data_IF_665374201988
#
_entry.id   IF_665374201988
#
_cell.length_a   1.000
_cell.length_b   1.000
_cell.length_c   1.000
_cell.angle_alpha   90.00
_cell.angle_beta   90.00
_cell.angle_gamma   90.00
#
_symmetry.space_group_name_H-M   'P 1'
#
loop_
_entity.id
_entity.type
_entity.pdbx_description
1 polymer ?
#
# COMPACT_ATOMS: atom_id res chain seq x y z
N UNK A 1 -13.26 -1.33 -16.20
CA UNK A 1 -14.44 -1.99 -15.63
C UNK A 1 -13.81 -2.95 -15.47
N UNK A 2 -13.43 -3.03 -14.33
CA UNK A 2 -12.80 -4.65 -13.83
C UNK A 2 -13.98 -5.36 -13.07
N UNK A 3 -14.73 -5.93 -13.86
CA UNK A 3 -15.79 -7.28 -13.49
C UNK A 3 -14.94 -8.29 -12.82
N UNK A 4 -15.53 -8.56 -11.23
CA UNK A 4 -15.56 -8.72 -10.35
C UNK A 4 -16.22 -10.82 -10.39
N UNK A 5 -14.91 -11.47 -11.53
CA UNK A 5 -15.38 -13.21 -11.56
C UNK A 5 -13.91 -13.67 -10.58
N UNK A 6 -15.70 -14.25 -9.28
CA UNK A 6 -15.88 -15.13 -8.53
C UNK A 6 -16.33 -16.77 -8.60
N UNK A 7 -15.32 -17.71 -8.79
CA UNK A 7 -15.92 -19.04 -9.08
C UNK A 7 -16.46 -19.49 -7.52
N UNK A 8 -17.98 -19.58 -8.16
CA UNK A 8 -18.67 -19.61 -6.79
C UNK A 8 -19.39 -21.20 -6.57
N UNK A 9 -18.89 -22.47 -5.84
CA UNK A 9 -19.50 -23.78 -5.62
C UNK A 9 -20.25 -23.81 -4.51
N UNK A 10 -21.66 -24.28 -5.14
CA UNK A 10 -22.86 -24.70 -4.48
C UNK A 10 -22.48 -25.80 -3.46
N UNK A 11 -22.95 -25.66 -2.80
CA UNK A 11 -23.46 -27.20 -1.74
C UNK A 11 -24.47 -28.30 -2.60
N UNK A 12 -24.22 -28.99 -2.84
CA UNK A 12 -24.89 -30.01 -3.57
C UNK A 12 -26.18 -30.29 -3.04
N UNK A 13 -27.17 -29.86 -3.05
CA UNK A 13 -28.71 -30.41 -2.56
C UNK A 13 -29.33 -31.65 -3.58
N UNK A 14 -29.20 -32.91 -3.01
CA UNK A 14 -29.61 -33.66 -3.66
C UNK A 14 -30.82 -34.08 -4.62
N UNK A 15 -31.37 -32.87 -4.82
CA UNK A 15 -32.25 -32.68 -5.92
C UNK A 15 -32.18 -31.36 -6.72
N UNK A 16 -32.20 -31.86 -7.91
CA UNK A 16 -32.30 -30.78 -9.45
C UNK A 16 -30.83 -30.16 -10.22
N UNK A 17 -30.89 -30.85 -11.36
CA UNK A 17 -29.75 -30.32 -12.17
C UNK A 17 -30.47 -29.88 -12.68
N UNK A 18 -29.99 -27.98 -12.88
CA UNK A 18 -29.90 -26.90 -13.61
C UNK A 18 -28.95 -26.14 -13.49
N UNK A 19 -28.96 -25.89 -15.17
CA UNK A 19 -27.68 -25.26 -15.37
C UNK A 19 -27.23 -23.84 -14.68
N UNK A 20 -26.11 -23.60 -14.25
CA UNK A 20 -25.41 -21.87 -13.96
C UNK A 20 -25.17 -21.50 -15.43
N UNK A 21 -25.81 -20.35 -15.30
CA UNK A 21 -25.61 -19.09 -16.17
C UNK A 21 -24.64 -18.36 -14.82
N UNK A 22 -23.91 -17.19 -15.24
CA UNK A 22 -23.37 -16.40 -14.50
C UNK A 22 -24.28 -15.09 -14.45
N UNK A 23 -24.57 -14.55 -12.62
CA UNK A 23 -24.81 -13.66 -12.08
C UNK A 23 -24.14 -12.89 -11.82
N UNK A 24 -24.86 -11.69 -13.00
CA UNK A 24 -24.35 -9.80 -12.90
C UNK A 24 -25.34 -9.22 -12.04
N UNK A 25 -24.17 -8.79 -10.74
CA UNK A 25 -25.26 -7.95 -9.74
C UNK A 25 -25.17 -6.81 -10.16
N UNK A 26 -26.26 -6.20 -9.76
CA UNK A 26 -26.74 -4.51 -10.17
C UNK A 26 -27.03 -4.24 -8.95
N UNK A 27 -26.46 -3.30 -8.14
CA UNK A 27 -26.65 -2.55 -6.94
C UNK A 27 -27.07 -1.25 -6.95
N UNK A 28 -28.39 -0.85 -6.96
CA UNK A 28 -29.11 0.33 -7.16
C UNK A 28 -28.86 0.94 -5.30
N UNK A 29 -28.74 2.18 -5.36
CA UNK A 29 -28.24 2.48 -4.34
C UNK A 29 -29.07 4.15 -4.73
N UNK A 30 -30.74 4.25 -3.82
CA UNK A 30 -31.31 5.38 -4.05
C UNK A 30 -30.90 6.50 -2.71
N UNK A 31 -30.46 7.76 -2.87
CA UNK A 31 -30.16 8.31 -1.57
C UNK A 31 -30.92 9.83 -1.90
N UNK A 32 -31.61 9.96 -1.05
CA UNK A 32 -32.60 11.16 -1.16
C UNK A 32 -32.07 12.77 -1.40
N UNK A 33 -33.19 13.24 -1.95
CA UNK A 33 -32.38 14.42 -3.07
C UNK A 33 -32.29 15.21 -2.03
N UNK A 34 -32.35 15.75 -0.98
CA UNK A 34 -31.90 16.35 -0.32
C UNK A 34 -30.42 16.77 0.74
N UNK A 35 -30.13 15.29 0.74
CA UNK A 35 -28.65 15.60 1.46
C UNK A 35 -27.78 15.28 0.45
N UNK A 36 -28.05 15.66 -1.06
CA UNK A 36 -27.15 15.61 -2.24
C UNK A 36 -26.39 16.55 -2.05
N UNK A 37 -26.90 18.17 -1.97
CA UNK A 37 -26.22 19.24 -2.75
C UNK A 37 -25.53 19.43 -1.87
N UNK A 38 -25.17 19.28 -0.54
CA UNK A 38 -24.21 19.59 0.64
C UNK A 38 -23.37 18.56 0.54
N UNK A 39 -23.69 17.57 0.15
CA UNK A 39 -22.72 16.41 0.44
C UNK A 39 -21.60 16.03 -1.47
N UNK A 40 -22.53 17.01 -2.20
CA UNK A 40 -22.26 16.87 -3.28
C UNK A 40 -20.66 18.03 -3.44
N UNK A 41 -20.91 19.33 -3.24
CA UNK A 41 -20.32 20.23 -3.03
C UNK A 41 -18.89 19.62 -2.03
N UNK A 42 -18.82 19.14 -0.99
CA UNK A 42 -18.20 18.69 0.32
C UNK A 42 -17.19 17.65 -0.57
N UNK A 43 -18.19 16.36 -1.46
CA UNK A 43 -17.54 15.56 -2.64
C UNK A 43 -16.55 16.23 -3.39
N UNK A 44 -16.73 17.10 -3.80
CA UNK A 44 -16.45 17.96 -5.07
C UNK A 44 -14.84 18.55 -4.54
N UNK A 45 -15.31 19.21 -3.10
CA UNK A 45 -14.14 19.89 -2.71
C UNK A 45 -12.72 18.71 -2.78
N UNK A 46 -13.35 17.55 -1.88
CA UNK A 46 -12.46 16.49 -1.32
C UNK A 46 -11.53 15.85 -2.37
N UNK A 47 -12.68 16.01 -3.71
CA UNK A 47 -12.08 15.30 -5.08
C UNK A 47 -10.75 15.66 -5.80
N UNK A 48 -11.35 17.44 -5.82
CA UNK A 48 -10.17 17.72 -6.24
C UNK A 48 -9.32 18.18 -5.58
N UNK A 49 -9.19 18.07 -3.85
CA UNK A 49 -7.45 17.78 -3.67
C UNK A 49 -6.89 16.61 -3.29
N UNK A 50 -7.65 15.58 -3.61
CA UNK A 50 -7.06 14.19 -3.78
C UNK A 50 -6.85 13.68 -5.49
N UNK A 51 -7.04 14.33 -6.31
CA UNK A 51 -6.88 14.70 -7.64
C UNK A 51 -5.47 15.48 -7.71
N UNK A 52 -5.48 16.85 -7.06
CA UNK A 52 -3.95 17.35 -6.82
C UNK A 52 -3.06 16.43 -6.29
N UNK A 53 -3.07 15.97 -5.05
CA UNK A 53 -2.34 15.02 -4.64
C UNK A 53 -1.53 13.60 -5.26
N UNK A 54 -2.84 13.03 -5.90
CA UNK A 54 -2.72 12.22 -7.14
C UNK A 54 -1.88 12.68 -8.21
N UNK A 55 -1.53 13.87 -8.40
CA UNK A 55 -1.09 14.52 -9.74
C UNK A 55 0.22 14.22 -9.41
N UNK A 56 0.29 15.06 -7.99
CA UNK A 56 1.50 15.14 -7.39
C UNK A 56 2.61 13.40 -7.46
N UNK A 57 1.59 12.47 -7.31
CA UNK A 57 2.71 11.49 -7.22
C UNK A 57 2.68 11.02 -8.87
N UNK A 58 2.25 11.31 -10.05
CA UNK A 58 2.85 11.34 -11.51
C UNK A 58 3.82 12.08 -11.87
N UNK A 59 4.55 11.16 -12.33
CA UNK A 59 6.35 11.95 -12.37
C UNK A 59 5.77 12.79 -13.82
N UNK A 60 6.49 13.89 -14.08
CA UNK A 60 6.72 14.80 -14.71
C UNK A 60 5.18 15.61 -15.06
N UNK A 61 4.37 15.95 -13.82
CA UNK A 61 3.05 16.43 -13.80
C UNK A 61 3.97 17.81 -13.19
N UNK A 62 3.14 18.98 -13.33
CA UNK A 62 3.55 20.43 -12.67
C UNK A 62 4.08 20.19 -11.31
N UNK A 63 2.71 19.55 -11.01
CA UNK A 63 2.30 19.32 -9.60
C UNK A 63 3.62 18.34 -8.60
N UNK A 64 4.23 17.31 -9.28
CA UNK A 64 5.11 16.45 -9.07
C UNK A 64 6.62 17.62 -8.84
N UNK A 65 6.59 17.97 -10.20
CA UNK A 65 7.77 18.89 -10.43
C UNK A 65 7.56 20.21 -9.36
N UNK A 66 6.98 20.88 -8.99
CA UNK A 66 6.78 21.83 -8.59
C UNK A 66 6.75 21.43 -6.61
N UNK A 67 6.35 20.30 -6.69
CA UNK A 67 6.50 19.80 -4.83
C UNK A 67 7.53 19.14 -4.70
N UNK A 68 8.48 18.62 -5.49
CA UNK A 68 10.20 18.21 -5.29
C UNK A 68 10.67 19.53 -5.20
N UNK A 69 10.68 20.65 -5.94
CA UNK A 69 11.26 21.90 -5.72
C UNK A 69 10.95 22.60 -4.31
N UNK A 70 9.79 22.72 -4.08
CA UNK A 70 9.43 23.28 -2.83
C UNK A 70 9.81 22.11 -1.56
N UNK A 71 9.70 21.04 -1.57
CA UNK A 71 10.48 19.95 -0.68
C UNK A 71 12.11 20.52 -0.21
N UNK A 72 12.76 20.23 -1.49
CA UNK A 72 14.37 20.68 -1.58
C UNK A 72 14.53 21.69 -0.81
N UNK A 73 13.75 23.08 -1.42
CA UNK A 73 14.01 24.50 -0.65
C UNK A 73 13.49 24.21 0.82
N UNK A 74 12.38 23.84 1.29
CA UNK A 74 11.88 23.67 2.62
C UNK A 74 13.15 22.26 3.23
N UNK A 75 13.79 21.96 2.95
CA UNK A 75 15.34 21.18 3.63
C UNK A 75 16.20 21.70 3.61
N UNK A 76 16.56 22.56 2.60
CA UNK A 76 17.74 23.87 2.52
C UNK A 76 17.89 24.45 3.53
N UNK A 77 16.53 25.53 3.71
CA UNK A 77 16.58 26.09 4.83
C UNK A 77 16.04 25.38 5.81
N UNK A 78 16.22 24.51 6.61
CA UNK A 78 15.92 23.76 7.55
C UNK A 78 17.28 23.09 8.30
N UNK A 79 18.26 23.31 7.33
CA UNK A 79 18.88 22.29 7.50
C UNK A 79 20.52 23.63 7.46
N UNK A 80 19.85 24.81 7.43
CA UNK A 80 20.62 26.07 6.73
C UNK A 80 22.36 26.21 8.09
N UNK A 81 21.78 25.55 9.35
CA UNK A 81 22.79 26.05 9.96
C UNK A 81 23.90 24.94 10.19
N UNK A 82 23.85 23.54 9.64
CA UNK A 82 24.70 22.50 8.82
C UNK A 82 24.61 22.17 7.55
N UNK A 83 25.39 23.47 7.08
CA UNK A 83 25.01 23.27 5.40
C UNK A 83 25.66 22.11 4.40
N UNK A 84 26.72 21.06 5.36
CA UNK A 84 27.07 19.59 5.02
C UNK A 84 26.33 18.49 4.78
N UNK A 85 25.10 18.56 5.52
CA UNK A 85 24.23 18.02 6.30
C UNK A 85 22.94 17.79 4.85
N UNK A 86 22.81 19.13 3.88
CA UNK A 86 22.33 18.98 2.87
C UNK A 86 22.60 18.18 1.33
N UNK A 87 24.21 17.94 1.28
CA UNK A 87 24.02 16.94 0.28
C UNK A 87 23.23 15.46 0.28
N UNK A 88 23.91 15.02 1.95
CA UNK A 88 22.95 13.30 2.15
C UNK A 88 22.15 13.77 2.37
N UNK A 89 21.61 14.47 3.01
CA UNK A 89 19.76 14.40 3.56
C UNK A 89 18.87 14.92 2.37
N UNK A 90 19.17 15.75 1.18
CA UNK A 90 18.03 15.90 0.18
C UNK A 90 18.41 14.52 -0.76
N UNK A 91 17.44 13.90 -0.89
CA UNK A 91 16.84 12.70 -1.65
C UNK A 91 17.29 12.94 -3.33
N UNK A 92 17.98 12.32 -4.29
CA UNK A 92 18.24 12.34 -5.63
C UNK A 92 16.94 12.30 -6.05
N UNK A 93 16.17 11.49 -5.54
CA UNK A 93 14.76 10.75 -5.89
C UNK A 93 13.08 11.92 -5.63
N UNK A 94 12.51 11.89 -6.44
CA UNK A 94 11.17 12.59 -5.87
C UNK A 94 10.52 12.64 -4.58
N UNK A 95 10.07 13.10 -3.87
CA UNK A 95 9.16 12.98 -2.98
C UNK A 95 7.88 11.76 -3.35
N UNK A 96 6.94 10.76 -2.24
CA UNK A 96 6.28 9.77 -2.61
C UNK A 96 7.29 8.16 -3.00
N UNK A 97 8.42 8.71 -3.91
CA UNK A 97 9.42 7.62 -3.70
C UNK A 97 9.61 6.66 -2.32
N UNK A 98 9.70 7.24 -1.37
CA UNK A 98 9.26 7.02 0.21
C UNK A 98 8.27 7.78 0.80
N UNK A 99 7.42 7.17 1.93
CA UNK A 99 6.50 7.91 2.54
C UNK A 99 7.29 9.20 2.88
N UNK A 100 6.25 10.51 3.03
CA UNK A 100 6.45 11.09 3.28
C UNK A 100 6.40 11.62 5.15
N UNK A 101 7.38 12.50 5.51
CA UNK A 101 7.32 12.03 6.84
C UNK A 101 7.44 13.53 7.40
N UNK A 102 6.52 13.97 8.05
CA UNK A 102 6.22 15.28 8.59
C UNK A 102 6.63 15.09 10.00
N UNK A 103 7.76 15.80 10.03
CA UNK A 103 8.53 15.77 11.35
C UNK A 103 8.96 17.67 11.98
N UNK A 104 7.84 18.24 12.33
CA UNK A 104 8.39 19.08 12.92
C UNK A 104 10.01 19.19 14.14
N UNK A 105 10.84 19.55 13.72
CA UNK A 105 12.21 19.74 14.70
C UNK A 105 13.03 18.55 14.23
N UNK A 106 12.54 17.89 13.18
CA UNK A 106 13.85 16.80 12.78
C UNK A 106 14.83 17.27 12.18
N UNK A 107 14.72 18.12 10.85
CA UNK A 107 15.68 18.38 10.99
C UNK A 107 16.44 19.70 11.27
N UNK A 108 15.64 19.95 12.15
CA UNK A 108 16.55 21.13 13.16
C UNK A 108 17.23 20.69 14.26
N UNK A 109 16.63 19.47 14.94
CA UNK A 109 17.28 18.62 15.81
C UNK A 109 19.02 18.33 15.21
N UNK A 110 18.90 17.95 14.13
CA UNK A 110 20.64 17.68 12.99
C UNK A 110 21.19 18.55 12.84
N UNK A 111 20.67 19.69 12.99
CA UNK A 111 22.02 20.77 13.32
C UNK A 111 21.94 21.23 14.95
N UNK A 112 21.33 20.30 15.14
CA UNK A 112 21.88 20.76 16.71
C UNK A 112 23.06 20.52 17.41
N UNK A 113 24.31 21.22 18.20
CA UNK A 113 25.58 20.72 18.44
C UNK A 113 25.88 19.78 19.17
N UNK A 114 24.56 18.90 19.70
CA UNK A 114 24.52 18.51 20.42
C UNK A 114 24.45 16.70 19.72
N UNK A 115 24.46 16.60 18.54
CA UNK A 115 23.75 15.90 17.78
C UNK A 115 25.10 15.57 16.23
N UNK A 116 25.42 14.15 16.60
CA UNK A 116 26.71 13.86 15.07
C UNK A 116 25.49 12.61 14.16
N UNK A 117 25.65 13.24 13.02
CA UNK A 117 25.07 12.31 12.01
C UNK A 117 26.21 11.24 11.34
N UNK A 118 26.18 10.60 12.16
CA UNK A 118 27.39 9.30 11.38
C UNK A 118 26.47 8.15 10.24
N UNK A 119 27.45 8.31 9.41
CA UNK A 119 26.64 7.82 7.67
C UNK A 119 27.65 6.47 7.67
N UNK A 120 28.71 6.23 8.32
CA UNK A 120 29.57 4.78 7.89
C UNK A 120 29.12 4.03 8.85
N UNK A 121 28.35 2.93 7.97
CA UNK A 121 27.62 1.67 8.07
C UNK A 121 28.00 1.12 9.37
N UNK A 122 27.19 0.39 10.22
CA UNK A 122 27.17 -0.10 11.68
C UNK A 122 27.95 -1.66 10.79
N UNK A 123 29.21 -2.39 11.84
CA UNK A 123 29.38 -3.54 11.54
C UNK A 123 29.43 -4.40 12.90
N UNK A 124 29.61 -3.89 14.23
CA UNK A 124 29.57 -4.45 14.82
C UNK A 124 29.10 -4.01 16.46
N UNK A 125 28.49 -4.04 16.81
CA UNK A 125 27.64 -4.04 18.45
C UNK A 125 28.49 -4.45 19.37
N UNK A 126 28.95 -3.78 20.49
CA UNK A 126 29.31 -4.36 21.48
C UNK A 126 29.08 -3.70 23.13
N UNK A 127 29.61 -4.06 24.02
CA UNK A 127 29.09 -4.03 25.13
C UNK A 127 29.31 -2.25 25.52
N UNK A 128 30.44 -1.50 24.69
CA UNK A 128 30.53 -0.51 25.28
C UNK A 128 29.95 0.75 24.31
N UNK A 129 29.16 0.01 23.11
CA UNK A 129 28.71 1.23 21.65
C UNK A 129 29.18 0.37 20.83
N UNK A 130 28.79 1.23 19.86
CA UNK A 130 28.99 0.95 18.26
C UNK A 130 29.98 0.90 17.56
N UNK A 131 30.64 0.39 16.67
CA UNK A 131 31.66 0.59 15.99
C UNK A 131 31.49 0.35 14.44
N UNK A 132 31.57 1.45 13.69
CA UNK A 132 31.44 1.66 12.31
C UNK A 132 32.76 0.94 11.09
N UNK A 133 32.09 1.09 9.67
CA UNK A 133 33.11 0.67 9.06
C UNK A 133 34.44 1.08 8.66
N UNK A 134 34.38 2.48 9.30
CA UNK A 134 35.80 3.31 9.24
C UNK A 134 36.22 2.90 10.49
N UNK A 135 35.74 2.16 11.11
CA UNK A 135 37.01 1.65 12.22
C UNK A 135 36.88 2.35 13.28
N UNK A 136 35.86 3.12 13.30
CA UNK A 136 35.59 4.38 14.39
C UNK A 136 34.87 3.35 15.80
N UNK A 137 34.96 3.72 16.71
CA UNK A 137 34.14 3.26 17.82
C UNK A 137 33.44 4.42 18.55
N UNK A 138 32.12 4.42 18.87
CA UNK A 138 30.90 5.25 19.08
C UNK A 138 30.72 4.87 20.65
N UNK A 139 30.98 4.86 21.57
CA UNK A 139 30.35 4.70 22.77
C UNK A 139 29.06 5.41 23.14
N UNK A 140 28.24 4.18 23.71
CA UNK A 140 26.84 4.80 23.69
C UNK A 140 26.30 4.08 25.11
N UNK A 141 25.39 4.39 25.67
CA UNK A 141 24.87 3.90 26.83
C UNK A 141 23.66 3.35 26.74
N UNK A 142 22.56 4.24 25.23
CA UNK A 142 21.44 3.47 25.10
C UNK A 142 21.31 3.45 23.53
N UNK A 143 20.95 2.27 22.82
CA UNK A 143 20.60 2.05 21.57
C UNK A 143 19.32 1.98 21.15
N UNK A 144 18.74 2.60 20.32
CA UNK A 144 17.26 2.57 19.68
C UNK A 144 17.32 2.05 18.74
N UNK A 145 17.26 0.76 18.62
CA UNK A 145 16.47 0.25 17.00
C UNK A 145 15.74 0.71 16.56
N UNK A 146 15.83 1.22 15.48
CA UNK A 146 14.69 1.83 14.39
C UNK A 146 14.47 0.92 12.75
N UNK A 147 14.75 -0.55 13.41
CA UNK A 147 14.97 -1.13 12.17
C UNK A 147 13.61 -1.36 11.20
N UNK A 148 12.47 -1.11 11.53
CA UNK A 148 11.33 -1.02 10.56
C UNK A 148 10.96 -3.03 10.70
N UNK A 149 9.71 -2.61 9.87
CA UNK A 149 9.17 -4.33 9.75
C UNK A 149 8.93 -5.11 8.49
N UNK A 150 8.85 -6.36 9.15
CA UNK A 150 8.56 -7.51 7.55
C UNK A 150 7.70 -6.95 7.01
N UNK A 151 7.50 -6.67 5.85
CA UNK A 151 7.05 -6.02 5.00
C UNK A 151 6.89 -7.09 3.65
N UNK A 152 6.95 -8.80 3.52
CA UNK A 152 6.65 -9.35 2.99
C UNK A 152 5.58 -10.11 2.97
N UNK A 153 4.34 -9.34 3.98
CA UNK A 153 2.65 -10.22 3.77
C UNK A 153 2.61 -11.09 4.05
N UNK A 154 3.74 -12.12 4.46
CA UNK A 154 3.43 -13.14 4.67
C UNK A 154 3.43 -13.43 6.18
N UNK A 155 1.85 -14.08 6.48
CA UNK A 155 1.35 -14.67 7.88
C UNK A 155 2.56 -15.02 8.77
N UNK A 156 2.85 -14.82 10.01
CA UNK A 156 3.69 -15.75 10.45
C UNK A 156 2.85 -17.10 10.99
N UNK A 157 1.81 -17.25 10.79
CA UNK A 157 1.03 -18.71 10.92
C UNK A 157 0.85 -19.27 9.85
N UNK A 158 1.01 -20.67 9.57
CA UNK A 158 0.87 -21.27 8.49
C UNK A 158 -0.73 -21.43 7.69
N UNK A 159 -0.70 -20.88 6.65
CA UNK A 159 -1.77 -20.82 6.11
C UNK A 159 -2.08 -21.51 4.56
N UNK A 160 -2.92 -22.45 4.75
CA UNK A 160 -3.12 -23.22 3.37
C UNK A 160 -4.01 -23.21 2.68
N UNK A 161 -3.78 -23.58 1.39
CA UNK A 161 -5.27 -23.14 0.47
C UNK A 161 -5.29 -24.43 -0.32
N UNK A 162 -6.07 -24.86 -1.29
CA UNK A 162 -6.53 -25.79 -2.21
C UNK A 162 -5.13 -27.06 -2.13
N UNK A 163 -5.13 -28.21 -2.36
CA UNK A 163 -4.20 -29.19 -2.63
C UNK A 163 -3.04 -28.99 -1.53
N UNK A 164 -3.28 -28.32 0.13
CA UNK A 164 -2.27 -28.50 0.79
C UNK A 164 -0.95 -27.13 0.39
N UNK A 165 -1.56 -26.22 -0.73
CA UNK A 165 -0.85 -25.28 -1.25
C UNK A 165 -0.39 -24.21 -0.06
N UNK A 166 0.79 -24.00 0.22
CA UNK A 166 1.67 -22.92 1.05
C UNK A 166 1.36 -21.33 1.17
N UNK A 167 0.62 -20.57 1.69
CA UNK A 167 0.40 -18.92 1.44
C UNK A 167 1.76 -18.67 1.58
N UNK A 168 2.87 -18.71 2.26
CA UNK A 168 4.32 -18.51 1.97
C UNK A 168 4.82 -19.05 0.98
N UNK A 169 5.00 -20.01 0.80
CA UNK A 169 5.49 -20.73 -0.23
C UNK A 169 4.93 -19.93 -1.75
N UNK A 170 3.45 -19.26 -1.83
CA UNK A 170 3.00 -18.92 -2.78
C UNK A 170 3.42 -17.64 -3.17
N UNK A 171 3.89 -16.83 -1.84
CA UNK A 171 4.38 -15.22 -1.98
C UNK A 171 5.93 -15.31 -1.92
N UNK A 172 6.39 -16.48 -1.84
CA UNK A 172 8.02 -16.10 -1.32
C UNK A 172 8.70 -15.36 -1.98
N UNK A 173 8.56 -15.16 -3.58
CA UNK A 173 9.03 -14.55 -4.34
C UNK A 173 8.26 -12.83 -4.24
N UNK A 174 6.95 -12.98 -4.32
CA UNK A 174 6.45 -11.77 -5.32
C UNK A 174 4.69 -11.86 -4.57
N UNK A 175 4.27 -11.53 -3.35
CA UNK A 175 3.21 -11.47 -3.41
C UNK A 175 1.74 -10.80 -4.15
N UNK A 176 1.05 -11.69 -4.27
CA UNK A 176 -0.08 -11.15 -5.50
C UNK A 176 -1.29 -11.57 -5.07
N UNK A 177 -1.92 -10.26 -5.30
CA UNK A 177 -3.67 -10.78 -4.67
C UNK A 177 -4.93 -10.40 -5.97
N UNK A 178 -5.65 -10.34 -5.68
CA UNK A 178 -7.16 -9.58 -6.45
C UNK A 178 -7.54 -8.55 -5.84
N UNK A 179 -7.06 -7.07 -5.95
CA UNK A 179 -7.87 -6.11 -4.95
C UNK A 179 -7.60 -6.14 -3.56
N UNK A 180 -6.26 -6.33 -3.20
CA UNK A 180 -5.31 -6.54 -2.27
C UNK A 180 -6.11 -7.14 -1.15
N UNK A 181 -7.36 -7.99 -1.81
CA UNK A 181 -7.76 -9.05 -0.41
C UNK A 181 -8.35 -10.33 -0.57
N UNK A 182 -7.95 -11.30 -2.06
CA UNK A 182 -8.56 -12.03 -2.35
C UNK A 182 -6.71 -12.94 -2.89
N UNK A 183 -6.66 -14.21 -2.66
CA UNK A 183 -5.98 -14.80 -3.15
C UNK A 183 -6.36 -16.22 -4.22
N UNK A 184 -5.92 -16.63 -5.00
CA UNK A 184 -6.26 -17.46 -6.07
C UNK A 184 -5.42 -18.98 -5.17
N UNK A 185 -6.61 -19.92 -5.40
CA UNK A 185 -6.54 -21.13 -4.35
C UNK A 185 -6.53 -21.40 -2.77
N UNK A 186 -6.83 -19.92 -2.62
CA UNK A 186 -7.40 -20.05 -0.97
C UNK A 186 -8.73 -19.57 -0.78
N UNK A 187 -9.76 -20.49 -0.63
CA UNK A 187 -11.37 -20.13 -0.94
C UNK A 187 -11.40 -19.53 0.43
N UNK A 188 -12.79 -18.95 0.48
CA UNK A 188 -12.73 -18.30 2.03
C UNK A 188 -12.09 -17.32 2.40
N UNK A 189 -11.13 -17.05 1.97
CA UNK A 189 -9.78 -16.34 2.46
C UNK A 189 -9.72 -14.93 2.15
N UNK A 190 -10.11 -13.86 2.86
CA UNK A 190 -10.03 -12.46 2.78
C UNK A 190 -8.53 -12.18 3.45
N UNK A 191 -8.10 -10.98 3.09
CA UNK A 191 -7.28 -10.02 3.70
C UNK A 191 -7.60 -8.69 3.89
N UNK A 192 -7.67 -8.08 4.58
CA UNK A 192 -7.62 -7.07 5.00
C UNK A 192 -6.65 -6.16 4.86
N UNK A 193 -5.75 -5.28 3.86
CA UNK A 193 -5.42 -4.66 4.22
C UNK A 193 -3.66 -5.79 3.23
N UNK A 194 -4.53 -6.26 2.50
CA UNK A 194 -3.29 -7.31 2.00
C UNK A 194 -2.30 -6.36 0.83
N UNK A 195 -1.25 -7.11 -0.07
CA UNK A 195 -0.55 -6.88 -0.58
C UNK A 195 -1.38 -6.13 -1.81
N UNK A 196 -0.85 -4.56 -2.28
CA UNK A 196 -1.18 -3.53 -3.12
C UNK A 196 -2.33 -2.65 -2.45
N UNK A 197 -2.63 -2.72 -1.13
CA UNK A 197 -3.75 -2.40 -0.92
C UNK A 197 -3.28 -0.36 0.29
N UNK A 198 -2.16 -0.45 0.51
CA UNK A 198 -1.76 1.24 1.11
C UNK A 198 -1.87 1.68 0.30
N UNK A 199 -2.62 2.92 0.82
CA UNK A 199 -2.55 4.24 0.33
C UNK A 199 -1.31 5.06 0.01
N UNK A 200 -0.99 5.56 -1.23
CA UNK A 200 -0.03 7.30 -1.30
C UNK A 200 -0.91 7.99 -0.83
N UNK A 201 -2.13 8.20 -0.80
CA UNK A 201 -2.82 9.53 -0.91
C UNK A 201 -4.45 8.89 -0.17
N UNK A 202 -5.23 9.85 1.32
CA UNK A 202 -6.16 9.76 1.28
C UNK A 202 -6.62 8.62 2.83
N UNK A 203 -7.42 8.43 3.20
CA UNK A 203 -7.83 8.00 4.24
C UNK A 203 -8.08 6.23 4.90
N UNK A 204 -7.29 5.67 5.20
CA UNK A 204 -6.90 4.41 5.50
C UNK A 204 -7.90 3.73 5.87
N UNK A 205 -8.49 4.63 7.28
CA UNK A 205 -9.33 3.71 7.68
C UNK A 205 -11.04 3.71 6.70
N UNK A 206 -11.33 4.75 6.34
CA UNK A 206 -12.27 3.96 4.96
C UNK A 206 -12.03 3.40 4.12
N UNK A 207 -10.81 3.20 3.74
CA UNK A 207 -10.48 2.02 3.16
C UNK A 207 -10.99 0.47 3.37
N UNK A 208 -10.49 0.58 4.93
CA UNK A 208 -10.36 -0.55 5.89
C UNK A 208 -11.99 -1.13 5.78
N UNK A 209 -13.36 0.36 6.74
CA UNK A 209 -14.40 0.04 6.24
C UNK A 209 -15.12 -0.44 5.12
N UNK A 210 -14.38 -0.01 4.05
CA UNK A 210 -14.75 -0.44 2.87
C UNK A 210 -14.74 -2.17 2.30
N UNK A 211 -13.67 -2.56 2.64
CA UNK A 211 -13.07 -3.76 2.44
C UNK A 211 -13.90 -5.00 3.59
N UNK A 212 -13.88 -3.83 4.74
CA UNK A 212 -15.03 -4.97 5.61
C UNK A 212 -16.62 -5.43 5.17
N UNK A 213 -16.90 -4.01 4.53
CA UNK A 213 -17.95 -3.77 3.83
C UNK A 213 -18.64 -4.85 2.90
N UNK A 214 -17.14 -4.93 1.82
CA UNK A 214 -17.24 -6.08 0.99
C UNK A 214 -17.09 -7.49 1.30
N UNK A 215 -16.15 -8.19 2.62
CA UNK A 215 -16.47 -9.35 2.85
C UNK A 215 -17.96 -9.76 3.42
N UNK A 216 -18.04 -8.38 4.38
CA UNK A 216 -19.60 -8.76 4.98
C UNK A 216 -20.84 -9.72 4.18
N UNK A 217 -20.67 -8.66 2.77
CA UNK A 217 -21.61 -8.84 1.81
C UNK A 217 -21.65 -10.39 0.65
N UNK A 218 -20.00 -10.40 0.63
CA UNK A 218 -19.63 -12.02 0.32
C UNK A 218 -20.12 -13.30 1.24
N UNK A 219 -19.93 -12.85 2.73
CA UNK A 219 -20.16 -13.87 3.76
C UNK A 219 -21.88 -13.72 3.47
N UNK A 220 -22.84 -13.04 3.78
CA UNK A 220 -24.18 -12.65 3.62
C UNK A 220 -24.71 -13.07 1.96
N UNK A 221 -23.52 -13.14 0.63
CA UNK A 221 -24.01 -13.96 -0.18
C UNK A 221 -24.12 -15.21 -0.10
N UNK A 222 -22.93 -15.88 0.46
CA UNK A 222 -22.59 -17.27 0.83
C UNK A 222 -23.90 -17.86 1.56
N UNK A 223 -24.28 -17.39 2.60
CA UNK A 223 -25.20 -17.67 3.55
C UNK A 223 -26.77 -18.11 3.02
N UNK A 224 -27.36 -16.91 2.63
CA UNK A 224 -28.37 -16.59 1.82
C UNK A 224 -28.23 -17.52 0.57
N UNK A 225 -27.16 -17.92 -0.45
CA UNK A 225 -26.99 -18.80 -1.48
C UNK A 225 -26.86 -19.82 -1.49
N UNK A 226 -26.25 -20.49 -0.14
CA UNK A 226 -26.10 -21.70 0.37
C UNK A 226 -25.10 -22.06 -0.44
N UNK A 227 -24.37 -21.51 -0.84
CA UNK A 227 -22.41 -21.19 -1.35
C UNK A 227 -21.62 -22.12 -0.14
N UNK A 228 -21.07 -23.06 -0.46
CA UNK A 228 -19.87 -23.77 0.23
C UNK A 228 -18.59 -23.18 0.21
N UNK A 229 -18.44 -22.22 -0.79
CA UNK A 229 -17.20 -21.71 -1.02
C UNK A 229 -16.81 -20.62 -2.28
N UNK A 230 -16.25 -19.62 -1.85
CA UNK A 230 -16.11 -18.42 -2.98
C UNK A 230 -14.34 -18.35 -2.76
N UNK A 231 -13.74 -18.09 -4.38
CA UNK A 231 -12.25 -18.10 -4.64
C UNK A 231 -11.86 -17.46 -5.54
N UNK A 232 -11.54 -16.38 -5.65
CA UNK A 232 -11.22 -15.51 -7.27
C UNK A 232 -10.35 -16.90 -8.30
N UNK A 233 -10.28 -15.81 -9.66
CA UNK A 233 -9.54 -17.19 -10.41
C UNK A 233 -8.40 -16.45 -10.21
N UNK A 234 -7.72 -16.79 -10.84
CA UNK A 234 -6.06 -16.82 -11.33
C UNK A 234 -6.05 -15.91 -11.96
N UNK A 235 -7.11 -16.03 -13.53
CA UNK A 235 -7.36 -14.85 -14.32
C UNK A 235 -7.33 -13.79 -13.49
N UNK A 236 -8.19 -13.36 -13.06
CA UNK A 236 -8.48 -12.06 -11.79
C UNK A 236 -7.23 -11.60 -11.38
N UNK A 237 -6.35 -12.36 -10.62
CA UNK A 237 -5.47 -11.95 -9.71
C UNK A 237 -4.15 -11.26 -10.75
N UNK A 238 -3.56 -12.37 -12.22
CA UNK A 238 -3.51 -11.90 -12.72
C UNK A 238 -3.02 -10.73 -13.46
N UNK A 239 -4.60 -10.12 -13.80
CA UNK A 239 -5.25 -9.12 -14.55
C UNK A 239 -5.03 -7.87 -13.31
N UNK A 240 -4.90 -7.98 -12.26
CA UNK A 240 -4.76 -7.04 -11.35
C UNK A 240 -3.36 -6.81 -11.18
N UNK A 241 -2.50 -7.87 -11.10
CA UNK A 241 -1.14 -8.08 -10.79
C UNK A 241 -0.71 -7.16 -12.02
N UNK A 242 -0.78 -7.30 -13.14
CA UNK A 242 -0.48 -6.57 -14.99
C UNK A 242 -0.76 -4.96 -15.08
N UNK A 243 -1.64 -5.13 -14.28
CA UNK A 243 -2.29 -3.30 -13.87
C UNK A 243 -1.83 -2.72 -13.12
N UNK A 244 -1.10 -3.29 -11.88
CA UNK A 244 0.27 -2.63 -10.85
C UNK A 244 1.38 -2.61 -11.67
N UNK A 245 2.14 -3.36 -12.31
CA UNK A 245 3.03 -3.72 -13.16
C UNK A 245 2.78 -2.45 -14.24
N UNK A 246 1.79 -1.88 -14.98
CA UNK A 246 1.57 -1.11 -15.46
C UNK A 246 1.47 0.44 -15.35
N UNK A 247 1.27 0.68 -13.69
CA UNK A 247 0.66 1.86 -13.28
C UNK A 247 1.90 2.39 -12.57
N UNK A 248 2.36 1.61 -12.16
CA UNK A 248 4.07 2.15 -10.89
C UNK A 248 4.98 2.99 -11.57
N UNK A 249 5.34 2.21 -12.91
CA UNK A 249 6.32 2.77 -13.72
C UNK A 249 6.30 4.42 -14.18
N UNK A 250 4.90 4.99 -13.64
CA UNK A 250 5.04 6.26 -14.32
C UNK A 250 4.88 7.58 -13.29
N UNK A 251 5.00 6.82 -11.69
CA UNK A 251 5.03 7.24 -10.23
C UNK A 251 6.33 7.47 -9.66
N UNK A 252 5.73 8.36 -8.95
CA UNK A 252 7.05 8.74 -8.01
C UNK A 252 7.50 7.51 -7.03
N UNK A 253 6.93 6.88 -7.17
CA UNK A 253 6.74 5.11 -5.93
C UNK A 253 7.60 4.07 -7.06
N UNK A 254 7.60 4.34 -8.20
CA UNK A 254 8.51 3.57 -9.30
C UNK A 254 9.79 4.20 -9.06
N UNK A 255 10.23 5.27 -9.01
CA UNK A 255 11.74 5.82 -8.94
C UNK A 255 12.68 4.86 -8.17
N UNK A 256 13.88 5.09 -8.68
CA UNK A 256 15.12 4.34 -7.90
C UNK A 256 14.94 4.89 -6.57
N UNK A 257 14.46 4.36 -6.09
CA UNK A 257 14.87 4.73 -4.06
C UNK A 257 14.85 2.83 -3.43
N UNK A 258 15.32 2.84 -2.75
CA UNK A 258 14.99 1.74 -1.61
C UNK A 258 13.97 1.92 -0.68
N UNK A 259 13.21 1.53 -0.75
CA UNK A 259 11.68 1.60 -0.03
C UNK A 259 10.93 0.27 0.54
N UNK A 260 10.29 0.63 1.37
CA UNK A 260 9.61 -0.52 1.71
C UNK A 260 8.34 -0.96 1.03
N UNK A 261 7.66 -0.08 -0.72
CA UNK A 261 7.05 -0.48 -0.81
C UNK A 261 6.99 -1.35 -2.05
N UNK A 262 8.78 -1.83 -2.06
CA UNK A 262 9.36 -2.62 -3.21
C UNK A 262 9.95 -3.81 -2.50
N UNK A 263 9.24 -3.96 -1.41
CA UNK A 263 10.19 -4.76 -0.02
C UNK A 263 11.37 -4.55 0.22
N UNK A 264 11.71 -3.65 0.51
CA UNK A 264 13.14 -2.63 1.02
C UNK A 264 14.22 -2.78 0.16
N UNK A 265 13.95 -2.96 -1.24
CA UNK A 265 15.32 -2.98 -2.28
C UNK A 265 15.29 -1.62 -3.51
N UNK A 266 15.68 -1.56 -4.32
CA UNK A 266 15.31 -0.34 -5.18
C UNK A 266 14.79 -0.28 -6.42
N UNK A 267 14.90 -1.68 -7.01
CA UNK A 267 14.68 -1.65 -7.78
C UNK A 267 13.04 -3.07 -8.03
N UNK A 268 12.97 -2.97 -6.87
CA UNK A 268 11.82 -4.13 -6.40
C UNK A 268 10.30 -3.57 -6.96
N UNK A 269 9.50 -4.80 -6.98
CA UNK A 269 8.10 -4.78 -7.12
C UNK A 269 7.21 -4.01 -6.33
N UNK A 270 6.47 -2.75 -6.94
CA UNK A 270 5.78 -2.49 -5.63
C UNK A 270 4.56 -3.57 -5.25
N UNK A 271 4.53 -3.57 -4.05
CA UNK A 271 3.31 -4.71 -3.28
C UNK A 271 2.95 -4.13 -2.69
N UNK A 272 3.40 -2.67 -1.92
CA UNK A 272 2.63 -2.26 -1.04
C UNK A 272 1.20 -1.21 -1.25
N UNK A 273 1.45 -0.94 -2.40
CA UNK A 273 0.72 0.78 -2.69
C UNK A 273 -0.77 0.24 -3.63
N UNK A 274 -1.88 0.85 -3.46
CA UNK A 274 -2.70 1.10 -4.56
C UNK A 274 -2.46 1.38 -5.94
N UNK A 275 -2.70 0.82 -7.02
CA UNK A 275 -2.34 1.43 -7.89
C UNK A 275 -3.89 2.41 -8.48
N UNK A 276 -3.78 3.50 -8.31
CA UNK A 276 -4.61 4.48 -8.47
C UNK A 276 -5.05 5.41 -7.75
N UNK A 277 -6.06 6.63 -7.81
CA UNK A 277 -6.18 7.15 -6.60
C UNK A 277 -7.52 6.21 -5.62
N UNK A 278 -7.10 6.99 -4.48
CA UNK A 278 -8.26 6.23 -3.34
C UNK A 278 -9.74 6.26 -3.85
N UNK A 279 -10.32 7.63 -4.28
CA UNK A 279 -11.60 7.35 -4.95
C UNK A 279 -11.97 5.53 -5.39
N UNK A 280 -10.88 5.79 -6.09
CA UNK A 280 -11.27 4.52 -7.24
C UNK A 280 -10.99 2.88 -6.14
N UNK A 281 -10.07 2.85 -5.19
CA UNK A 281 -10.38 1.69 -4.50
C UNK A 281 -11.73 2.16 -3.51
N UNK A 282 -12.18 3.35 -2.81
CA UNK A 282 -13.32 3.05 -1.88
C UNK A 282 -14.16 2.96 -3.28
N UNK A 283 -14.72 3.35 -4.63
CA UNK A 283 -15.79 2.92 -5.33
C UNK A 283 -15.52 1.49 -5.87
N UNK A 284 -14.61 0.65 -6.05
CA UNK A 284 -14.44 -0.63 -6.29
C UNK A 284 -15.21 -1.91 -5.20
N UNK A 285 -14.62 -1.20 -3.99
CA UNK A 285 -15.06 -2.13 -2.56
C UNK A 285 -16.66 -1.52 -2.30
N UNK A 286 -17.44 -0.12 -2.75
CA UNK A 286 -18.36 0.40 -2.06
C UNK A 286 -19.95 -0.09 -3.33
N UNK A 287 -18.78 -0.92 -4.14
CA UNK A 287 -20.30 -1.50 -4.98
C UNK A 287 -20.42 -2.90 -5.16
#
# INVERSE_FOLDING_TARGET
MLMCQFHLLRKKSKHSRKTTSPIKLSVKVIIPLSNLFSSVKLFLGIEMELQSIHAATLIGTPENIGGTEAFVENMKRRLAKKPELIEDLIPFFPPGCRRLTPGPGYLEALTDDKVDVIRSPIVKVDAEGIITEDGKHHPTDVLVCATGFDTTFTPRFPIFGRNGVSLARRWKETPETYLSFAVDGFPNYFICLGPNASLGEGNLLLLIEQEINYFTQCVLKMQRDSIRSMSVSNRAVRQFTTYCDQYFPRTAFGEKCRSWYKGGTEDGRITALWPGKFLTSVLIYGT
#
